data_IF_084240872750
#
_entry.id   IF_084240872750
#
_cell.length_a   1.000
_cell.length_b   1.000
_cell.length_c   1.000
_cell.angle_alpha   90.00
_cell.angle_beta   90.00
_cell.angle_gamma   90.00
#
_symmetry.space_group_name_H-M   'P 1'
#
loop_
_entity.id
_entity.type
_entity.pdbx_description
1 polymer ?
#
# COMPACT_ATOMS: atom_id res chain seq x y z
N UNK A 1 -15.88 -5.60 15.45
CA UNK A 1 -16.12 -4.21 15.41
C UNK A 1 -17.61 -4.25 16.31
N UNK A 2 -18.33 -5.30 15.48
CA UNK A 2 -19.77 -5.21 15.76
C UNK A 2 -19.28 -5.86 17.51
N UNK A 3 -18.48 -6.72 17.81
CA UNK A 3 -18.43 -6.76 19.53
C UNK A 3 -18.14 -5.53 20.34
N UNK A 4 -17.05 -4.42 19.76
CA UNK A 4 -17.40 -2.78 20.51
C UNK A 4 -18.60 -2.61 20.63
N UNK A 5 -19.35 -2.38 19.11
CA UNK A 5 -20.32 -1.55 19.49
C UNK A 5 -21.68 -2.25 20.47
N UNK A 6 -21.34 -3.64 20.20
CA UNK A 6 -22.68 -4.28 21.45
C UNK A 6 -22.08 -3.78 23.05
N UNK A 7 -20.50 -3.88 23.14
CA UNK A 7 -19.98 -3.09 24.14
C UNK A 7 -20.40 -1.64 24.80
N UNK A 8 -20.32 -0.71 23.57
CA UNK A 8 -20.66 0.31 24.15
C UNK A 8 -22.63 0.36 24.36
N UNK A 9 -23.08 -0.05 23.04
CA UNK A 9 -24.59 -0.10 23.74
C UNK A 9 -24.55 -0.87 25.19
N UNK A 10 -24.53 -1.46 25.43
CA UNK A 10 -24.40 -2.27 26.72
C UNK A 10 -24.19 -1.28 27.88
N UNK A 11 -22.81 -0.28 27.87
CA UNK A 11 -22.65 0.60 28.56
C UNK A 11 -23.93 1.85 28.51
N UNK A 12 -24.34 2.29 27.13
CA UNK A 12 -25.30 2.97 27.20
C UNK A 12 -27.03 2.47 28.09
N UNK A 13 -26.87 1.07 28.00
CA UNK A 13 -28.10 0.79 28.93
C UNK A 13 -28.26 1.11 30.40
N UNK A 14 -26.35 1.37 30.79
CA UNK A 14 -26.28 1.05 32.21
C UNK A 14 -26.64 2.82 32.57
N UNK A 15 -27.12 3.91 31.84
CA UNK A 15 -26.52 5.17 31.83
C UNK A 15 -25.13 5.77 31.91
N UNK A 16 -24.24 4.88 31.08
CA UNK A 16 -22.89 5.13 31.38
C UNK A 16 -22.46 6.00 29.89
N UNK A 17 -21.73 7.25 29.67
CA UNK A 17 -21.84 7.85 28.58
C UNK A 17 -20.59 7.92 28.25
N UNK A 18 -20.17 7.82 27.12
CA UNK A 18 -18.71 7.85 26.93
C UNK A 18 -18.95 8.60 25.71
N UNK A 19 -17.86 9.92 25.39
CA UNK A 19 -17.61 10.22 24.57
C UNK A 19 -17.07 10.16 23.25
N UNK A 20 -17.27 10.20 21.84
CA UNK A 20 -17.27 10.10 20.78
C UNK A 20 -15.56 9.76 20.54
N UNK A 21 -15.03 10.76 21.02
CA UNK A 21 -13.60 10.71 21.00
C UNK A 21 -12.50 9.59 22.13
N UNK A 22 -13.17 9.21 23.43
CA UNK A 22 -12.92 8.27 24.00
C UNK A 22 -13.24 7.06 23.13
N UNK A 23 -14.48 6.60 22.92
CA UNK A 23 -14.98 5.41 22.15
C UNK A 23 -13.95 5.03 21.31
N UNK A 24 -13.44 6.10 20.21
CA UNK A 24 -12.33 6.25 19.37
C UNK A 24 -10.87 5.31 19.69
N UNK A 25 -10.78 6.43 20.91
CA UNK A 25 -9.95 5.55 21.65
C UNK A 25 -9.81 4.25 21.62
N UNK A 26 -10.74 3.75 22.78
CA UNK A 26 -11.27 2.69 23.22
C UNK A 26 -10.74 1.69 22.15
N UNK A 27 -11.61 1.41 21.15
CA UNK A 27 -11.50 0.71 20.36
C UNK A 27 -10.71 0.78 19.01
N UNK A 28 -9.33 1.66 19.52
CA UNK A 28 -8.42 1.96 18.61
C UNK A 28 -6.99 1.19 19.43
N UNK A 29 -7.27 1.52 20.70
CA UNK A 29 -6.15 0.56 21.40
C UNK A 29 -6.88 -0.88 21.72
N UNK A 30 -8.23 -1.34 21.50
CA UNK A 30 -8.36 -3.00 21.50
C UNK A 30 -8.01 -3.36 20.58
N UNK A 31 -7.24 -2.89 19.00
CA UNK A 31 -7.62 -3.61 18.22
C UNK A 31 -5.65 -4.48 18.19
N UNK A 32 -5.40 -5.96 17.33
CA UNK A 32 -4.42 -6.52 17.91
C UNK A 32 -3.15 -5.89 16.92
N UNK A 33 -1.97 -6.00 17.38
CA UNK A 33 -0.72 -5.71 16.87
C UNK A 33 -0.85 -5.32 15.39
N UNK A 34 -1.48 -6.04 14.41
CA UNK A 34 -1.82 -5.79 12.95
C UNK A 34 -2.07 -4.93 12.58
N UNK A 35 -2.60 -4.04 13.41
CA UNK A 35 -2.86 -2.89 13.25
C UNK A 35 -2.16 -1.79 14.23
N UNK A 36 -1.08 -2.25 14.43
CA UNK A 36 0.11 -1.04 14.78
C UNK A 36 0.32 -0.08 14.30
N UNK A 37 0.70 -0.02 13.22
CA UNK A 37 0.94 1.00 12.18
C UNK A 37 -0.69 1.76 12.13
N UNK A 38 -1.44 1.33 11.95
CA UNK A 38 -2.78 2.29 12.13
C UNK A 38 -3.34 2.82 12.92
N UNK A 39 -2.69 2.39 14.20
CA UNK A 39 -2.78 2.91 15.80
C UNK A 39 -2.28 4.09 15.70
N UNK A 40 -0.90 3.97 15.24
CA UNK A 40 0.46 5.26 15.30
C UNK A 40 -0.35 6.00 14.44
N UNK A 41 -1.00 5.70 13.05
CA UNK A 41 -0.80 6.65 12.10
C UNK A 41 -2.35 8.18 12.41
N UNK A 42 -3.14 7.15 13.42
CA UNK A 42 -4.17 8.00 13.81
C UNK A 42 -4.25 8.65 15.11
N UNK A 43 -3.46 8.06 15.55
CA UNK A 43 -2.89 8.50 16.87
C UNK A 43 -2.16 10.04 17.10
N UNK A 44 -1.53 10.07 15.88
CA UNK A 44 0.11 11.27 16.17
C UNK A 44 -0.73 12.30 14.58
N UNK A 45 -1.35 11.65 13.64
CA UNK A 45 -1.56 12.06 12.60
C UNK A 45 -2.60 12.81 12.55
N UNK A 46 -3.81 12.97 13.00
CA UNK A 46 -4.91 14.10 13.43
C UNK A 46 -5.08 14.53 14.47
N UNK A 47 -5.60 15.86 14.82
CA UNK A 47 -5.86 16.72 16.21
C UNK A 47 -7.17 16.06 16.50
N UNK A 48 -7.93 15.39 15.87
CA UNK A 48 -9.22 15.13 16.06
C UNK A 48 -9.61 13.25 15.53
N UNK A 49 -10.61 12.69 16.00
CA UNK A 49 -10.26 11.39 16.39
C UNK A 49 -12.01 10.94 16.27
N UNK A 50 -12.48 10.49 15.27
CA UNK A 50 -13.95 10.45 15.24
C UNK A 50 -14.38 9.03 15.29
N UNK A 51 -15.23 8.03 15.69
CA UNK A 51 -15.36 6.75 15.91
C UNK A 51 -15.77 6.43 14.56
N UNK A 52 -16.38 7.02 13.58
CA UNK A 52 -16.40 6.65 11.99
C UNK A 52 -15.23 6.69 10.70
N UNK A 53 -14.16 7.70 11.26
CA UNK A 53 -12.66 7.80 10.67
C UNK A 53 -11.87 6.42 11.47
N UNK A 54 -12.43 6.27 12.20
CA UNK A 54 -11.62 4.63 12.84
C UNK A 54 -12.20 3.51 12.35
N UNK A 55 -13.51 3.26 12.56
CA UNK A 55 -14.13 2.09 11.98
C UNK A 55 -13.63 1.77 10.18
N UNK A 56 -13.81 2.95 9.55
CA UNK A 56 -14.01 2.91 7.92
C UNK A 56 -11.98 2.79 7.84
N UNK A 57 -11.52 3.38 8.64
CA UNK A 57 -9.60 3.07 8.30
C UNK A 57 -9.46 1.76 8.78
N UNK A 58 -10.06 0.97 9.85
CA UNK A 58 -9.90 -0.35 9.84
C UNK A 58 -10.26 -1.34 9.18
N UNK A 59 -11.52 -0.96 8.68
CA UNK A 59 -12.38 -1.89 7.54
C UNK A 59 -11.19 -1.74 5.91
N UNK A 60 -10.63 -0.54 5.93
CA UNK A 60 -9.54 -0.27 4.63
C UNK A 60 -8.73 -1.21 4.87
N UNK A 61 -7.90 -1.54 5.96
CA UNK A 61 -6.81 -2.14 6.59
C UNK A 61 -6.60 -3.63 6.68
N UNK A 62 -8.08 -3.63 7.03
CA UNK A 62 -8.73 -5.73 7.41
C UNK A 62 -8.19 -6.04 5.81
N UNK A 63 -9.14 -5.36 4.84
CA UNK A 63 -9.14 -5.26 3.39
C UNK A 63 -7.82 -5.62 2.95
N UNK A 64 -6.85 -4.42 2.91
CA UNK A 64 -5.38 -5.01 2.81
C UNK A 64 -4.76 -6.09 3.61
N UNK A 65 -5.12 -6.35 4.32
CA UNK A 65 -4.49 -7.64 5.16
C UNK A 65 -4.77 -9.22 4.32
N UNK A 66 -6.43 -8.87 4.37
CA UNK A 66 -6.90 -9.97 3.72
C UNK A 66 -6.04 -10.42 2.04
N UNK A 67 -6.22 -9.48 1.69
CA UNK A 67 -5.35 -8.94 0.13
C UNK A 67 -4.01 -9.48 -0.08
N UNK A 68 -3.10 -8.81 1.10
CA UNK A 68 -1.76 -9.14 1.39
C UNK A 68 -1.20 -10.16 2.04
N UNK A 69 -1.78 -11.29 2.71
CA UNK A 69 -2.17 -12.42 2.82
C UNK A 69 -1.84 -13.41 2.10
N UNK A 70 -2.12 -12.88 0.51
CA UNK A 70 -2.13 -14.01 -0.74
C UNK A 70 -0.71 -13.31 -1.19
N UNK A 71 0.02 -12.41 -0.89
CA UNK A 71 0.79 -11.83 -1.38
C UNK A 71 2.57 -12.15 -0.75
N UNK A 72 2.31 -12.08 0.31
CA UNK A 72 3.41 -12.67 1.42
C UNK A 72 4.39 -13.49 0.70
N UNK A 73 4.39 -13.41 -0.33
CA UNK A 73 5.92 -14.48 -1.33
C UNK A 73 6.36 -13.00 -2.40
N UNK A 74 6.53 -11.98 -1.92
CA UNK A 74 6.85 -11.20 -3.50
C UNK A 74 7.25 -10.06 -2.78
N UNK A 75 8.32 -9.84 -1.75
CA UNK A 75 9.56 -9.30 -2.19
C UNK A 75 9.74 -8.71 -3.47
N UNK A 76 9.43 -8.11 -4.15
CA UNK A 76 10.42 -7.32 -5.25
C UNK A 76 10.18 -8.42 -6.57
N UNK A 77 9.15 -8.30 -6.95
CA UNK A 77 9.27 -8.46 -9.12
C UNK A 77 8.53 -7.23 -9.32
N UNK A 78 9.35 -5.93 -10.18
CA UNK A 78 10.17 -5.82 -10.71
C UNK A 78 10.37 -4.90 -11.57
N UNK A 79 11.02 -3.74 -11.51
CA UNK A 79 11.14 -3.21 -12.34
C UNK A 79 10.98 -3.79 -13.64
N UNK A 80 10.23 -4.15 -14.51
CA UNK A 80 10.53 -4.04 -15.78
C UNK A 80 10.96 -3.28 -17.13
N UNK A 81 12.04 -2.23 -16.96
CA UNK A 81 12.84 -1.91 -17.96
C UNK A 81 12.03 -2.80 -19.22
N UNK A 82 10.90 -2.48 -20.09
CA UNK A 82 10.89 -3.50 -21.32
C UNK A 82 12.04 -2.85 -22.12
N UNK A 83 12.72 -4.13 -22.02
CA UNK A 83 14.23 -3.76 -23.22
C UNK A 83 13.57 -3.68 -24.34
N UNK A 84 13.99 -2.98 -24.76
CA UNK A 84 13.96 -2.49 -26.83
C UNK A 84 14.33 -4.36 -26.93
N UNK A 85 13.59 -5.07 -26.96
CA UNK A 85 14.31 -6.23 -28.19
C UNK A 85 14.55 -5.20 -29.30
N UNK A 86 15.74 -5.49 -30.24
CA UNK A 86 16.49 -5.38 -31.23
C UNK A 86 16.78 -6.45 -31.53
N UNK A 87 16.11 -7.32 -31.86
CA UNK A 87 15.84 -8.43 -32.69
C UNK A 87 15.52 -8.05 -34.61
N UNK A 88 17.07 -7.19 -34.97
CA UNK A 88 16.88 -7.77 -36.84
C UNK A 88 16.57 -9.27 -36.63
N UNK A 89 15.34 -9.44 -37.40
CA UNK A 89 15.03 -10.38 -38.34
C UNK A 89 15.19 -9.80 -39.69
N UNK A 90 15.98 -10.56 -40.63
CA UNK A 90 16.41 -10.49 -41.64
C UNK A 90 15.88 -10.69 -42.79
N UNK A 91 15.21 -9.98 -43.21
CA UNK A 91 14.27 -10.30 -44.45
C UNK A 91 15.05 -9.03 -45.61
N UNK A 92 15.79 -9.68 -46.72
CA UNK A 92 16.08 -9.62 -47.79
C UNK A 92 15.24 -8.22 -48.50
N UNK A 93 15.95 -6.95 -48.04
CA UNK A 93 15.99 -6.15 -49.09
C UNK A 93 17.60 -5.59 -49.31
N UNK A 94 17.72 -6.09 -50.98
CA UNK A 94 18.72 -5.42 -51.86
C UNK A 94 19.09 -4.17 -51.19
N UNK A 95 19.93 -3.82 -50.69
CA UNK A 95 20.52 -2.34 -50.45
C UNK A 95 22.12 -2.36 -50.33
N UNK A 96 22.86 -2.12 -51.22
CA UNK A 96 24.16 -1.95 -51.86
C UNK A 96 25.27 -1.72 -50.58
N UNK A 97 26.13 -2.40 -50.44
CA UNK A 97 26.65 -1.96 -49.02
C UNK A 97 27.90 -1.40 -49.72
N UNK A 98 28.19 -0.31 -49.16
CA UNK A 98 29.25 0.78 -49.38
C UNK A 98 30.13 0.45 -48.11
N UNK A 99 31.42 -0.48 -48.13
CA UNK A 99 32.09 -0.27 -47.49
C UNK A 99 33.18 0.41 -47.15
N UNK A 100 33.47 1.98 -46.44
CA UNK A 100 34.62 2.81 -46.44
C UNK A 100 35.06 2.35 -45.22
N UNK A 101 36.29 1.11 -44.63
CA UNK A 101 37.25 1.83 -44.17
C UNK A 101 38.50 2.43 -44.12
N UNK A 102 38.78 3.34 -43.66
CA UNK A 102 40.45 3.76 -43.39
C UNK A 102 40.43 4.97 -42.34
N UNK A 103 41.12 5.21 -41.21
CA UNK A 103 41.90 5.69 -40.48
C UNK A 103 42.20 7.08 -40.49
N UNK A 104 42.38 7.35 -39.50
CA UNK A 104 43.13 8.07 -38.57
C UNK A 104 42.99 8.93 -37.45
N UNK A 105 43.83 9.41 -36.60
CA UNK A 105 44.23 9.71 -35.26
C UNK A 105 43.89 11.00 -35.08
N UNK A 106 42.99 11.31 -33.72
CA UNK A 106 44.15 12.51 -33.07
C UNK A 106 43.61 12.36 -31.08
N UNK A 107 45.01 13.05 -30.59
CA UNK A 107 44.84 13.26 -28.95
C UNK A 107 44.53 14.72 -29.42
N UNK A 108 43.81 15.21 -28.29
CA UNK A 108 43.88 16.24 -27.10
C UNK A 108 42.69 16.40 -26.05
#
# INVERSE_FOLDING_TARGET
IDEFTKLVSDLESLNIKLEEEDQAIFFLNSLPKQYDQLRDTLKFGKETLTLEEVTAATYSKELDLKANGKHSKTNGEGLTVRGRTDKKDNQNKFRSKSRSKSRSRKTC
#
